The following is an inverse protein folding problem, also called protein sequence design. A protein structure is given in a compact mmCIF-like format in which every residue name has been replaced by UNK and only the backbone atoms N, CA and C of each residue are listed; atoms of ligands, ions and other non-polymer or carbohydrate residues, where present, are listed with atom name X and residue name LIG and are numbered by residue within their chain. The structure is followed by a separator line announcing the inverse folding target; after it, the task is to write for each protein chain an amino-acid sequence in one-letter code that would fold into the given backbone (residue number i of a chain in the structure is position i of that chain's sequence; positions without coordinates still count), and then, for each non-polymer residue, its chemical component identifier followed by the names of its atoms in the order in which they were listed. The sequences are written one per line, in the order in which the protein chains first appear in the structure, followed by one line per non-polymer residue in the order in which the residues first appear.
data_IF_229270321477
#
_entry.id   IF_229270321477
#
_cell.length_a   1.000
_cell.length_b   1.000
_cell.length_c   1.000
_cell.angle_alpha   90.00
_cell.angle_beta   90.00
_cell.angle_gamma   90.00
#
_symmetry.space_group_name_H-M   'P 1'
#
loop_
_entity.id
_entity.type
_entity.pdbx_description
1 polymer ?
#
# COMPACT_ATOMS: atom_id res chain seq x y z
N UNK A 1 -80.61 13.37 38.16
CA UNK A 1 -79.36 13.49 38.15
C UNK A 1 -79.16 12.52 37.06
N UNK A 2 -78.59 13.45 35.91
CA UNK A 2 -77.92 12.91 34.50
C UNK A 2 -77.48 14.39 33.92
N UNK A 3 -76.08 14.11 33.18
CA UNK A 3 -75.44 14.74 32.12
C UNK A 3 -74.10 14.57 31.82
N UNK A 4 -73.32 13.47 32.26
CA UNK A 4 -71.83 13.92 32.01
C UNK A 4 -71.15 14.52 30.37
N UNK A 5 -70.81 15.34 30.68
CA UNK A 5 -70.03 15.33 29.42
C UNK A 5 -68.96 14.72 29.08
N UNK A 6 -69.09 14.64 27.32
CA UNK A 6 -68.20 14.35 26.53
C UNK A 6 -66.68 14.58 26.73
N UNK A 7 -65.73 14.02 26.52
CA UNK A 7 -64.24 14.13 26.49
C UNK A 7 -63.89 13.14 24.79
N UNK A 8 -63.64 14.26 24.33
CA UNK A 8 -63.29 13.93 22.76
C UNK A 8 -61.30 13.49 22.97
N UNK A 9 -61.34 12.25 23.45
CA UNK A 9 -59.63 11.88 22.81
C UNK A 9 -59.83 11.68 21.40
N UNK A 10 -58.67 12.28 20.69
CA UNK A 10 -58.53 12.60 19.27
C UNK A 10 -57.20 11.53 19.70
N UNK A 11 -57.02 10.06 18.90
CA UNK A 11 -55.85 9.76 18.76
C UNK A 11 -55.15 10.30 17.64
N UNK A 12 -54.05 10.78 17.77
CA UNK A 12 -53.08 11.16 16.63
C UNK A 12 -52.32 9.71 16.08
N UNK A 13 -52.56 9.06 15.19
CA UNK A 13 -51.41 8.04 14.76
C UNK A 13 -50.53 8.78 13.95
N UNK A 14 -49.25 8.67 14.56
CA UNK A 14 -48.08 9.25 13.83
C UNK A 14 -47.65 7.91 13.40
N UNK A 15 -47.51 7.75 12.32
CA UNK A 15 -46.65 6.45 11.90
C UNK A 15 -45.32 6.79 11.67
N UNK A 16 -44.47 6.74 12.46
CA UNK A 16 -43.11 6.96 12.30
C UNK A 16 -42.86 6.02 11.31
N UNK A 17 -42.40 6.31 10.40
CA UNK A 17 -42.43 5.36 9.15
C UNK A 17 -40.59 4.98 9.61
N UNK A 18 -40.27 3.90 10.06
CA UNK A 18 -39.01 3.15 10.21
C UNK A 18 -38.05 3.17 8.86
N UNK A 19 -37.43 4.36 8.49
CA UNK A 19 -36.41 4.32 7.35
C UNK A 19 -35.36 3.42 7.65
N UNK A 20 -35.74 2.01 7.44
CA UNK A 20 -34.26 1.65 7.24
C UNK A 20 -33.34 2.71 6.39
N UNK A 21 -32.33 2.87 6.64
CA UNK A 21 -31.11 3.41 6.24
C UNK A 21 -30.36 2.15 5.70
N UNK A 22 -30.78 1.91 4.31
CA UNK A 22 -29.54 1.18 3.62
C UNK A 22 -28.46 2.40 3.58
N UNK A 23 -28.09 2.37 3.99
CA UNK A 23 -26.80 2.73 4.21
C UNK A 23 -26.11 1.39 3.82
N UNK A 24 -25.80 1.19 2.51
CA UNK A 24 -24.23 0.14 2.38
C UNK A 24 -23.37 -0.09 2.95
N UNK A 25 -23.97 -1.36 3.72
CA UNK A 25 -22.42 -1.35 4.92
C UNK A 25 -22.07 -2.26 3.80
N UNK A 26 -20.94 -1.50 3.23
CA UNK A 26 -19.64 -1.94 2.90
C UNK A 26 -19.15 -3.31 3.56
N UNK A 27 -19.25 -4.68 3.46
CA UNK A 27 -19.04 -5.98 3.73
C UNK A 27 -17.62 -5.68 3.88
N UNK A 28 -17.27 -5.35 5.08
CA UNK A 28 -15.40 -5.54 5.18
C UNK A 28 -14.50 -6.92 4.36
N UNK A 29 -14.00 -7.18 3.46
CA UNK A 29 -13.27 -8.08 3.37
C UNK A 29 -12.35 -8.72 4.09
N UNK A 30 -12.21 -9.61 4.85
CA UNK A 30 -11.24 -10.13 5.57
C UNK A 30 -9.99 -10.38 4.75
N UNK A 31 -8.92 -9.65 5.45
CA UNK A 31 -7.68 -9.82 4.83
C UNK A 31 -6.64 -10.69 5.59
N UNK A 32 -5.39 -10.87 5.36
CA UNK A 32 -4.26 -11.89 5.88
C UNK A 32 -3.70 -11.44 7.04
N UNK A 33 -3.22 -11.74 7.97
CA UNK A 33 -2.94 -10.94 9.57
C UNK A 33 -1.95 -11.95 9.86
N UNK A 34 -1.24 -11.61 10.01
CA UNK A 34 -0.04 -12.29 11.28
C UNK A 34 -0.12 -11.96 12.61
N UNK A 35 0.13 -13.17 13.20
CA UNK A 35 -0.19 -13.47 14.92
C UNK A 35 0.84 -12.32 15.69
N UNK A 36 1.73 -12.16 15.30
CA UNK A 36 2.92 -11.85 16.12
C UNK A 36 3.43 -10.38 15.31
N UNK A 37 2.81 -9.70 14.67
CA UNK A 37 3.17 -8.40 13.99
C UNK A 37 2.81 -7.33 14.95
N UNK A 38 3.14 -6.18 15.23
CA UNK A 38 2.82 -5.02 15.88
C UNK A 38 1.17 -4.78 15.05
N UNK A 39 0.39 -4.21 15.54
CA UNK A 39 -0.69 -3.86 14.92
C UNK A 39 -0.36 -2.91 13.30
N UNK A 40 0.46 -1.86 14.37
CA UNK A 40 1.03 -1.33 12.89
C UNK A 40 1.45 -2.13 11.71
N UNK A 41 2.18 -2.98 11.90
CA UNK A 41 2.71 -4.01 10.80
C UNK A 41 2.03 -4.63 10.01
N UNK A 42 0.77 -4.93 10.94
CA UNK A 42 -0.24 -5.91 10.41
C UNK A 42 -1.03 -5.30 9.32
N UNK A 43 -1.10 -3.60 9.96
CA UNK A 43 -2.07 -3.10 9.08
C UNK A 43 -1.43 -3.19 7.82
N UNK A 44 -0.18 -2.55 7.82
CA UNK A 44 0.84 -2.54 6.61
C UNK A 44 0.96 -3.37 5.87
N UNK A 45 0.98 -4.71 6.48
CA UNK A 45 1.09 -6.29 5.73
C UNK A 45 -0.35 -6.29 4.92
N UNK A 46 -1.20 -5.86 5.29
CA UNK A 46 -2.91 -6.59 5.25
C UNK A 46 -3.13 -4.66 3.87
N UNK A 47 -2.49 -4.22 3.90
CA UNK A 47 -2.93 -2.97 2.87
C UNK A 47 -2.48 -3.67 1.50
N UNK A 48 -1.60 -4.93 1.19
CA UNK A 48 -1.37 -4.85 -0.07
C UNK A 48 -1.72 -6.17 -0.58
N UNK A 49 -2.45 -6.78 0.13
CA UNK A 49 -3.33 -7.89 -0.11
C UNK A 49 -4.38 -7.22 -1.10
N UNK A 50 -4.80 -8.16 -1.73
CA UNK A 50 -5.91 -7.65 -3.13
C UNK A 50 -6.84 -8.78 -2.68
N UNK A 51 -7.89 -9.01 -2.58
CA UNK A 51 -8.91 -9.95 -1.81
C UNK A 51 -10.10 -9.39 -2.06
N UNK A 52 -10.58 -10.23 -2.74
CA UNK A 52 -12.08 -10.71 -3.48
C UNK A 52 -12.70 -11.85 -2.44
N UNK A 53 -14.58 -11.96 -2.07
CA UNK A 53 -15.09 -12.99 -1.86
C UNK A 53 -15.87 -13.09 -2.68
N UNK A 54 -15.69 -14.95 -2.79
CA UNK A 54 -16.75 -15.35 -4.05
C UNK A 54 -17.24 -16.39 -3.25
N UNK A 55 -19.06 -16.37 -2.70
CA UNK A 55 -19.62 -16.71 -1.97
C UNK A 55 -18.55 -17.28 -0.21
N UNK A 56 -18.63 -18.30 0.04
CA UNK A 56 -17.98 -18.87 1.27
C UNK A 56 -16.66 -18.54 1.22
N UNK A 57 -15.80 -18.30 0.22
CA UNK A 57 -14.44 -18.45 -0.16
C UNK A 57 -13.84 -17.08 -0.04
N UNK A 58 -12.74 -16.89 0.90
CA UNK A 58 -12.62 -15.13 0.43
C UNK A 58 -10.85 -15.72 -0.47
N UNK A 59 -10.05 -15.18 -1.61
CA UNK A 59 -9.34 -15.29 -2.16
C UNK A 59 -8.10 -14.02 -1.86
N UNK A 60 -6.88 -13.99 -1.61
CA UNK A 60 -6.14 -12.69 -1.43
C UNK A 60 -5.09 -12.73 -2.70
N UNK A 61 -4.24 -11.97 -3.50
CA UNK A 61 -3.36 -12.49 -4.76
C UNK A 61 -2.38 -11.28 -4.01
N UNK A 62 -1.12 -11.09 -3.78
CA UNK A 62 -0.31 -10.42 -3.71
C UNK A 62 1.12 -10.74 -4.62
N UNK A 63 1.49 -9.60 -4.63
CA UNK A 63 3.17 -9.98 -5.20
C UNK A 63 4.30 -9.23 -4.58
N UNK A 64 5.20 -9.85 -4.32
CA UNK A 64 6.41 -8.99 -3.95
C UNK A 64 7.45 -9.49 -4.26
N UNK A 65 8.58 -8.30 -4.30
CA UNK A 65 9.65 -8.33 -4.85
C UNK A 65 11.35 -8.15 -4.00
N UNK A 66 11.69 -8.65 -3.92
CA UNK A 66 13.56 -8.81 -3.48
C UNK A 66 14.46 -8.58 -4.33
N UNK A 67 15.27 -7.36 -3.99
CA UNK A 67 16.33 -7.10 -4.66
C UNK A 67 17.53 -8.46 -4.57
N UNK A 68 18.14 -8.72 -5.82
CA UNK A 68 19.05 -9.74 -5.78
C UNK A 68 20.54 -8.89 -6.14
N UNK A 69 21.39 -8.89 -5.36
CA UNK A 69 22.31 -8.23 -5.35
C UNK A 69 23.62 -8.56 -6.76
N UNK A 70 23.26 -10.13 -6.84
CA UNK A 70 24.38 -10.81 -7.90
C UNK A 70 23.70 -10.55 -9.03
N UNK A 71 22.25 -10.41 -9.56
CA UNK A 71 22.13 -10.05 -10.66
C UNK A 71 21.58 -8.30 -10.32
N UNK A 72 21.82 -7.88 -9.66
CA UNK A 72 21.42 -6.22 -9.66
C UNK A 72 19.73 -6.28 -10.26
N UNK A 73 19.05 -6.86 -9.71
CA UNK A 73 17.91 -6.87 -10.24
C UNK A 73 16.57 -7.46 -8.89
N UNK A 74 15.73 -6.89 -9.00
CA UNK A 74 14.53 -6.79 -8.37
C UNK A 74 13.60 -8.37 -8.83
N UNK A 75 13.41 -9.66 -8.56
CA UNK A 75 13.31 -10.43 -8.54
C UNK A 75 11.65 -10.91 -7.27
N UNK A 76 11.25 -12.06 -8.20
CA UNK A 76 9.70 -12.25 -7.45
C UNK A 76 10.19 -12.63 -5.70
N UNK A 77 9.71 -12.76 -4.97
CA UNK A 77 9.97 -12.52 -3.33
C UNK A 77 9.49 -14.14 -3.26
N UNK A 78 8.37 -14.44 -3.50
CA UNK A 78 7.65 -15.86 -3.52
C UNK A 78 7.13 -15.67 -2.13
N UNK A 79 6.81 -14.13 -0.89
CA UNK A 79 6.41 -13.81 0.14
C UNK A 79 4.89 -14.92 0.13
N UNK A 80 4.98 -15.33 1.48
CA UNK A 80 3.88 -16.32 1.58
C UNK A 80 2.62 -15.43 2.77
N UNK A 81 3.58 -14.70 3.18
CA UNK A 81 2.82 -13.11 3.94
C UNK A 81 3.12 -13.40 5.91
N UNK A 82 3.59 -14.12 6.01
CA UNK A 82 4.25 -13.29 7.37
C UNK A 82 5.90 -13.88 7.67
N UNK A 83 6.51 -13.52 8.78
CA UNK A 83 7.75 -13.72 9.47
C UNK A 83 9.08 -13.61 7.95
N UNK A 84 8.50 -13.18 6.96
CA UNK A 84 9.69 -12.83 5.79
C UNK A 84 11.00 -11.82 6.27
N UNK A 85 11.64 -11.56 5.05
CA UNK A 85 12.76 -10.81 5.03
C UNK A 85 12.17 -9.22 5.25
N UNK A 86 13.52 -8.25 5.62
CA UNK A 86 13.14 -6.67 5.32
C UNK A 86 13.18 -6.75 3.59
N UNK A 87 14.39 -7.09 3.09
CA UNK A 87 13.83 -7.00 1.44
C UNK A 87 12.67 -7.68 0.84
N UNK A 88 11.69 -7.62 1.00
CA UNK A 88 10.45 -7.36 0.52
C UNK A 88 9.64 -6.38 0.13
N UNK A 89 9.49 -6.02 -0.74
CA UNK A 89 8.60 -4.84 -1.68
C UNK A 89 7.59 -5.14 -2.08
N UNK A 90 6.21 -4.37 -2.15
CA UNK A 90 5.21 -4.55 -2.51
C UNK A 90 4.50 -4.26 -3.66
N UNK A 91 5.88 -3.67 -4.76
CA UNK A 91 6.14 -3.58 -5.86
C UNK A 91 7.19 -3.58 -6.84
N UNK A 92 7.64 -3.80 -7.80
CA UNK A 92 8.64 -3.70 -8.24
C UNK A 92 9.83 -2.11 -8.43
N UNK A 93 8.76 -1.48 -9.12
CA UNK A 93 8.85 0.04 -9.34
C UNK A 93 9.78 0.83 -7.69
N UNK A 94 9.09 0.44 -6.87
CA UNK A 94 9.61 0.38 -5.20
C UNK A 94 10.91 0.03 -4.89
N UNK A 95 11.07 -1.88 -5.12
CA UNK A 95 12.49 -2.34 -5.24
C UNK A 95 13.50 -1.84 -6.34
N UNK A 96 13.26 -1.26 -7.25
CA UNK A 96 14.41 -1.05 -8.38
C UNK A 96 14.41 0.60 -7.73
N UNK A 97 13.43 1.76 -7.42
CA UNK A 97 13.98 2.86 -6.92
C UNK A 97 14.68 2.90 -5.59
N UNK A 98 14.63 1.83 -4.79
CA UNK A 98 15.73 1.65 -3.94
C UNK A 98 16.84 1.04 -3.75
N UNK A 99 16.66 -0.05 -4.54
CA UNK A 99 18.26 -1.05 -4.39
C UNK A 99 18.77 -1.08 -5.59
N UNK A 100 18.53 -0.95 -6.74
CA UNK A 100 18.98 -1.18 -8.33
C UNK A 100 19.89 -0.26 -8.67
N UNK A 101 21.15 -0.39 -8.52
CA UNK A 101 22.13 0.37 -8.90
C UNK A 101 22.78 0.35 -10.41
N UNK A 102 22.04 1.59 -11.19
CA UNK A 102 22.62 1.51 -12.71
C UNK A 102 23.69 2.57 -12.04
N UNK A 103 24.95 2.81 -13.12
CA UNK A 103 25.84 3.64 -13.53
C UNK A 103 25.66 4.59 -14.14
N UNK A 104 24.64 4.96 -15.27
CA UNK A 104 24.61 6.07 -15.72
C UNK A 104 22.71 6.31 -15.88
N UNK A 105 22.26 7.52 -15.65
CA UNK A 105 20.87 7.92 -16.10
C UNK A 105 20.66 7.46 -17.78
N UNK A 106 19.77 6.63 -18.07
CA UNK A 106 19.30 6.72 -19.53
C UNK A 106 19.16 8.35 -19.94
N UNK A 107 19.69 8.56 -21.45
CA UNK A 107 19.75 10.24 -22.16
C UNK A 107 18.74 10.86 -21.95
N UNK A 108 17.55 10.00 -22.29
CA UNK A 108 16.10 11.01 -22.06
C UNK A 108 15.21 10.94 -20.84
N UNK A 109 15.71 10.59 -19.91
CA UNK A 109 15.63 10.68 -18.52
C UNK A 109 16.22 12.07 -18.09
N UNK A 110 17.77 11.77 -18.03
CA UNK A 110 18.66 12.97 -17.56
C UNK A 110 18.07 14.48 -18.64
N UNK A 111 17.49 14.32 -19.85
CA UNK A 111 17.28 15.49 -20.43
C UNK A 111 15.82 15.90 -19.81
N UNK A 112 14.61 15.28 -19.56
CA UNK A 112 13.43 15.29 -18.69
C UNK A 112 13.57 15.75 -17.65
N UNK A 113 14.64 15.55 -16.46
CA UNK A 113 15.08 16.19 -15.26
C UNK A 113 15.78 17.24 -15.48
N UNK A 114 16.40 17.73 -16.88
CA UNK A 114 17.43 19.14 -17.14
C UNK A 114 16.19 20.13 -17.27
N UNK A 115 15.55 19.33 -17.93
CA UNK A 115 14.15 20.77 -18.33
C UNK A 115 13.27 21.07 -16.97
N UNK A 116 12.98 19.50 -16.20
CA UNK A 116 11.93 20.06 -14.86
C UNK A 116 12.69 20.32 -13.94
N UNK A 117 13.78 20.16 -13.40
CA UNK A 117 14.72 20.40 -12.46
C UNK A 117 15.54 21.26 -12.16
N UNK A 118 15.98 22.08 -13.26
CA UNK A 118 17.59 22.66 -13.64
C UNK A 118 18.28 23.21 -12.53
N UNK A 119 19.40 22.52 -12.77
CA UNK A 119 20.24 22.14 -11.48
C UNK A 119 19.51 21.73 -10.10
N UNK A 120 18.91 21.18 -10.20
CA UNK A 120 18.53 20.33 -9.10
C UNK A 120 17.41 21.58 -8.06
N UNK A 121 16.94 22.51 -8.63
CA UNK A 121 16.32 23.50 -7.87
C UNK A 121 14.90 22.20 -8.00
N UNK A 122 14.57 22.13 -6.83
CA UNK A 122 13.02 21.62 -6.64
C UNK A 122 11.97 22.51 -6.21
N UNK A 123 10.42 22.00 -7.00
CA UNK A 123 9.56 23.18 -6.25
C UNK A 123 9.05 22.56 -4.70
N UNK A 124 8.59 23.92 -4.45
CA UNK A 124 8.65 23.71 -2.66
C UNK A 124 7.66 22.11 -2.43
N UNK A 125 7.55 21.68 -1.30
CA UNK A 125 6.77 20.72 -1.15
C UNK A 125 5.34 20.86 -0.85
N UNK A 126 4.34 20.55 -1.52
CA UNK A 126 3.05 20.20 -1.52
C UNK A 126 2.46 19.22 -1.31
N UNK A 127 2.31 18.99 0.66
CA UNK A 127 2.21 17.87 0.92
C UNK A 127 0.22 17.84 0.11
N UNK A 128 -0.26 16.69 0.38
CA UNK A 128 -1.56 16.60 0.14
C UNK A 128 -2.66 16.85 1.24
N UNK A 129 -3.36 17.36 0.74
CA UNK A 129 -4.63 17.98 1.55
C UNK A 129 -5.26 16.82 1.98
N UNK A 130 -5.28 15.54 1.81
CA UNK A 130 -6.08 14.71 2.46
C UNK A 130 -5.53 12.90 2.09
N UNK A 131 -5.56 11.96 2.88
CA UNK A 131 -5.50 10.55 2.53
C UNK A 131 -3.21 10.70 2.59
N UNK A 132 -2.52 9.19 2.08
CA UNK A 132 -0.90 9.33 2.71
C UNK A 132 -0.56 9.89 1.72
N UNK A 133 -0.62 10.49 -0.10
CA UNK A 133 -0.31 11.21 -0.53
C UNK A 133 0.74 10.21 -1.78
N UNK A 134 1.40 10.96 -2.87
CA UNK A 134 2.47 9.70 -3.17
C UNK A 134 3.45 10.19 -3.12
N UNK A 135 3.83 9.12 -3.03
CA UNK A 135 5.47 9.03 -2.51
C UNK A 135 6.58 9.14 -3.81
N UNK A 136 7.32 10.83 -3.10
CA UNK A 136 8.45 10.83 -4.26
C UNK A 136 9.82 11.37 -3.60
N UNK A 137 10.87 11.58 -4.68
CA UNK A 137 11.85 12.02 -3.80
C UNK A 137 12.22 13.26 -4.03
N UNK A 138 13.08 14.29 -2.94
CA UNK A 138 13.28 15.60 -3.14
C UNK A 138 15.15 15.68 -3.03
N UNK A 139 15.05 16.30 -4.02
CA UNK A 139 16.94 16.97 -3.63
C UNK A 139 17.03 18.21 -2.55
N UNK A 140 17.71 17.74 -1.51
CA UNK A 140 17.66 18.66 -0.49
C UNK A 140 18.82 19.51 -0.41
N UNK A 141 19.04 20.72 -1.15
CA UNK A 141 20.62 21.14 -1.55
C UNK A 141 21.71 21.68 -0.54
N UNK A 142 20.38 21.89 0.88
CA UNK A 142 21.25 22.15 1.89
C UNK A 142 21.98 21.12 2.81
N UNK A 143 21.66 19.99 2.63
CA UNK A 143 22.33 18.61 2.75
C UNK A 143 22.52 17.51 1.92
N UNK A 144 22.78 18.40 0.45
CA UNK A 144 23.35 17.34 -0.48
C UNK A 144 22.63 16.25 -0.44
N UNK A 145 21.64 15.96 0.28
CA UNK A 145 20.67 14.29 -0.16
C UNK A 145 19.55 14.16 -0.77
N UNK A 146 19.10 13.45 -1.25
CA UNK A 146 17.95 13.35 -1.58
C UNK A 146 16.60 12.28 -0.66
N UNK A 147 15.94 12.93 -0.35
CA UNK A 147 15.04 12.28 1.09
C UNK A 147 13.38 11.93 0.06
N UNK A 148 13.10 11.23 0.75
CA UNK A 148 11.55 10.87 -0.12
C UNK A 148 10.80 11.86 1.28
N UNK A 149 9.19 12.03 0.26
CA UNK A 149 7.90 13.05 0.47
C UNK A 149 7.05 12.34 0.04
N UNK A 150 6.09 12.80 0.72
CA UNK A 150 4.69 12.65 0.31
C UNK A 150 4.01 13.94 -0.42
N UNK A 151 3.66 14.05 -1.65
CA UNK A 151 2.75 15.41 -2.12
C UNK A 151 1.93 14.90 -2.95
N UNK A 152 1.18 15.87 -3.35
CA UNK A 152 -0.30 15.61 -4.01
C UNK A 152 0.15 15.68 -5.43
N UNK A 153 0.92 16.26 -6.09
CA UNK A 153 1.02 16.14 -7.86
C UNK A 153 2.63 15.75 -7.76
N UNK A 154 2.51 14.55 -7.90
CA UNK A 154 4.23 13.89 -8.21
C UNK A 154 4.80 14.15 -9.63
N UNK A 155 4.19 14.68 -10.14
CA UNK A 155 5.74 15.19 -11.47
C UNK A 155 6.58 16.42 -11.24
N UNK A 156 5.80 16.80 -10.00
CA UNK A 156 7.01 18.28 -9.75
C UNK A 156 7.98 17.46 -8.68
N UNK A 157 8.52 16.54 -8.87
CA UNK A 157 9.84 15.38 -8.06
C UNK A 157 9.72 14.32 -8.79
N UNK A 158 11.52 13.65 -7.80
CA UNK A 158 11.77 12.91 -9.00
C UNK A 158 11.16 11.27 -8.27
N UNK A 159 11.04 10.83 -9.54
CA UNK A 159 9.69 9.40 -9.26
C UNK A 159 10.14 8.09 -8.35
N UNK A 160 11.44 8.27 -8.36
CA UNK A 160 12.26 6.92 -7.67
C UNK A 160 14.16 7.78 -6.98
N UNK A 161 14.74 7.23 -6.13
CA UNK A 161 15.59 7.84 -5.30
C UNK A 161 16.90 7.81 -6.62
N UNK A 162 17.20 6.70 -6.81
CA UNK A 162 18.36 6.68 -7.76
C UNK A 162 18.11 7.66 -8.61
N UNK A 163 17.08 8.22 -9.09
CA UNK A 163 16.69 9.14 -10.61
C UNK A 163 17.45 11.03 -9.47
N UNK A 164 16.83 10.91 -8.26
CA UNK A 164 17.76 12.21 -7.96
C UNK A 164 19.08 11.96 -7.53
N UNK A 165 19.36 10.89 -6.55
CA UNK A 165 20.75 10.95 -6.28
C UNK A 165 21.89 10.94 -7.43
N UNK A 166 21.38 10.65 -8.61
CA UNK A 166 22.66 10.40 -10.27
C UNK A 166 22.56 12.00 -10.30
N UNK A 167 20.74 12.13 -10.65
CA UNK A 167 21.34 13.47 -11.50
C UNK A 167 21.76 14.37 -10.41
N UNK A 168 21.49 14.69 -9.18
CA UNK A 168 21.77 15.72 -8.62
C UNK A 168 23.40 15.31 -7.62
N UNK A 169 23.96 14.49 -8.34
CA UNK A 169 25.22 14.44 -7.45
C UNK A 169 24.76 14.08 -5.94
N UNK A 170 24.10 13.64 -5.58
CA UNK A 170 23.71 13.51 -4.25
C UNK A 170 24.79 12.54 -3.65
N UNK A 171 25.00 13.10 -1.92
CA UNK A 171 25.57 12.04 -1.56
C UNK A 171 24.79 10.92 -0.81
N UNK A 172 23.42 11.21 -0.84
CA UNK A 172 22.52 9.82 -0.13
C UNK A 172 23.53 8.33 -0.44
N UNK A 173 22.97 7.30 0.59
CA UNK A 173 23.14 6.34 0.25
C UNK A 173 22.05 5.90 -0.88
N UNK A 174 22.64 5.31 -2.02
CA UNK A 174 21.89 4.77 -3.38
C UNK A 174 20.82 3.52 -2.52
N UNK A 175 21.34 2.98 -1.82
CA UNK A 175 20.83 1.71 -1.14
C UNK A 175 19.92 1.25 0.19
N UNK A 176 19.10 1.38 0.43
CA UNK A 176 18.74 1.06 1.60
C UNK A 176 19.38 -0.22 2.49
N UNK A 177 19.56 -0.06 3.58
CA UNK A 177 20.09 -0.81 4.34
C UNK A 177 19.35 -2.38 3.95
N UNK A 178 17.96 -2.77 3.87
CA UNK A 178 16.99 -3.67 3.51
C UNK A 178 17.39 -4.09 2.56
N UNK A 179 18.02 -3.52 1.33
CA UNK A 179 18.53 -4.18 -0.04
C UNK A 179 19.41 -5.31 0.37
N UNK A 180 20.71 -5.01 1.22
CA UNK A 180 21.36 -6.41 1.40
C UNK A 180 21.15 -7.62 2.40
N UNK A 181 19.45 -7.49 2.86
CA UNK A 181 19.14 -8.41 3.17
C UNK A 181 18.89 -9.82 2.84
N UNK A 182 19.05 -11.08 3.18
CA UNK A 182 19.06 -12.38 2.13
C UNK A 182 16.93 -12.63 1.98
N UNK A 183 16.73 -12.43 0.85
CA UNK A 183 15.48 -12.52 0.75
C UNK A 183 14.65 -14.22 1.57
N UNK A 184 13.49 -14.18 2.30
CA UNK A 184 13.09 -14.95 2.84
C UNK A 184 11.16 -14.94 2.53
N UNK A 185 10.88 -15.87 2.00
CA UNK A 185 9.51 -16.19 1.69
C UNK A 185 8.76 -16.47 2.45
N UNK A 186 8.83 -16.48 4.08
CA UNK A 186 8.15 -16.00 5.36
C UNK A 186 7.17 -17.35 5.54
N UNK A 187 6.14 -17.80 5.78
CA UNK A 187 4.96 -18.26 5.83
C UNK A 187 3.58 -17.78 5.90
N UNK A 188 3.01 -18.98 5.64
CA UNK A 188 1.51 -18.54 5.27
C UNK A 188 0.69 -17.96 6.46
N UNK A 189 -0.24 -16.86 6.62
CA UNK A 189 -0.97 -16.60 7.65
C UNK A 189 -2.09 -17.67 8.45
N UNK A 190 -2.05 -17.45 9.68
CA UNK A 190 -2.80 -18.95 10.44
C UNK A 190 -4.54 -18.88 9.83
N UNK A 191 -4.69 -19.85 9.41
CA UNK A 191 -5.87 -19.91 8.62
C UNK A 191 -6.34 -19.73 7.23
N UNK A 192 -5.33 -19.48 6.68
CA UNK A 192 -4.85 -18.98 5.17
C UNK A 192 -4.18 -20.61 4.84
N UNK A 193 -4.56 -20.71 3.20
CA UNK A 193 -4.18 -21.72 2.33
C UNK A 193 -3.10 -21.03 1.72
N UNK A 194 -2.08 -20.90 1.66
CA UNK A 194 -1.33 -19.91 0.62
C UNK A 194 -0.63 -20.73 -0.64
N UNK A 195 -0.45 -20.31 -1.51
CA UNK A 195 0.52 -21.19 -3.18
C UNK A 195 0.90 -19.45 -3.62
N UNK A 196 2.12 -20.50 -4.33
CA UNK A 196 3.00 -19.30 -5.17
C UNK A 196 2.95 -19.72 -6.71
N UNK A 197 2.18 -18.81 -7.32
CA UNK A 197 2.37 -19.30 -9.05
C UNK A 197 3.77 -18.37 -9.88
N UNK A 198 4.56 -19.06 -9.58
CA UNK A 198 5.74 -18.26 -10.62
C UNK A 198 5.83 -17.62 -12.33
N UNK A 199 5.29 -18.51 -12.40
CA UNK A 199 4.59 -17.91 -14.35
C UNK A 199 3.86 -16.62 -14.50
N UNK A 200 2.97 -16.49 -13.36
CA UNK A 200 2.29 -15.34 -12.86
C UNK A 200 2.40 -14.38 -11.68
N UNK A 201 3.37 -14.62 -10.79
CA UNK A 201 4.83 -14.19 -10.17
C UNK A 201 3.94 -13.16 -8.96
N UNK A 202 2.61 -14.35 -8.83
CA UNK A 202 1.56 -14.20 -7.37
C UNK A 202 1.76 -14.86 -5.96
N UNK A 203 1.42 -14.97 -5.37
CA UNK A 203 1.01 -15.56 -3.88
C UNK A 203 -0.35 -15.42 -3.96
N UNK A 204 -0.68 -16.14 -3.62
CA UNK A 204 -2.54 -16.33 -3.61
C UNK A 204 -2.66 -17.27 -1.98
N UNK A 205 -3.69 -16.54 -1.18
CA UNK A 205 -3.91 -17.31 -0.21
C UNK A 205 -5.54 -17.22 -0.28
N UNK A 206 -5.97 -18.29 -0.05
CA UNK A 206 -7.48 -18.68 0.06
C UNK A 206 -8.47 -18.83 1.58
N UNK A 207 -8.94 -18.78 2.28
CA UNK A 207 -9.83 -19.11 3.27
C UNK A 207 -11.40 -19.06 3.10
N UNK A 208 -11.53 -20.44 4.02
CA UNK A 208 -13.43 -20.44 4.01
C UNK A 208 -13.72 -19.36 5.10
N UNK A 209 -14.67 -18.28 4.49
CA UNK A 209 -15.40 -17.90 5.61
C UNK A 209 -16.43 -18.55 5.85
N UNK A 210 -16.39 -18.65 7.77
CA UNK A 210 -17.59 -19.37 8.46
C UNK A 210 -18.92 -18.87 7.59
N UNK A 211 -19.36 -20.49 7.63
CA UNK A 211 -20.77 -19.94 7.21
C UNK A 211 -21.67 -19.64 8.37
N UNK A 212 -22.42 -18.51 8.19
CA UNK A 212 -23.60 -18.19 9.37
C UNK A 212 -24.27 -18.98 9.21
N UNK A 213 -24.18 -20.30 9.77
CA UNK A 213 -25.27 -21.33 10.11
C UNK A 213 -26.28 -20.75 11.21
N UNK A 214 -27.78 -20.87 10.11
CA UNK A 214 -28.58 -20.28 11.16
C UNK A 214 -29.21 -20.47 12.33
#
# INVERSE_FOLDING_TARGET
EARAAMNVYAFSLLLASAITALGNQKETIEKPKCKDGDTANNNKMSKYWMCEKNNDTIVCIRRDYSYDEKSNKCVFNKFMGCGGSENNFPSSFECVAHCVTTEKLWHYAAQYFQRRFPNCVMKPIAPPETGDGIRRFNFNATLKRCEPVNVANGDDYFPDMNSCVKFCNATSEIQLPRCKAQKSEGVPPKGWNCTVNEDTQYTTCVKQSATENE
#
